data_IF_316913185273
#
_entry.id   IF_316913185273
#
_cell.length_a   1.000
_cell.length_b   1.000
_cell.length_c   1.000
_cell.angle_alpha   90.00
_cell.angle_beta   90.00
_cell.angle_gamma   90.00
#
_symmetry.space_group_name_H-M   'P 1'
#
loop_
_entity.id
_entity.type
_entity.pdbx_description
1 polymer ?
#
# COMPACT_ATOMS: atom_id res chain seq x y z
N UNK A 1 2.88 13.28 15.64
CA UNK A 1 4.00 12.29 16.28
C UNK A 1 3.86 11.22 15.08
N UNK A 2 5.56 11.52 14.63
CA UNK A 2 5.77 10.50 13.76
C UNK A 2 6.02 9.35 14.04
N UNK A 3 5.49 8.41 13.04
CA UNK A 3 5.00 6.60 13.21
C UNK A 3 7.00 6.59 13.59
N UNK A 4 7.50 5.76 14.71
CA UNK A 4 8.67 5.28 14.36
C UNK A 4 9.40 4.08 13.20
N UNK A 5 8.04 3.60 12.25
CA UNK A 5 7.82 2.95 11.55
C UNK A 5 7.20 3.95 10.14
N UNK A 6 7.94 4.64 9.62
CA UNK A 6 6.64 4.90 8.37
C UNK A 6 6.44 4.18 7.06
N UNK A 7 6.57 2.67 7.45
CA UNK A 7 6.19 1.78 6.40
C UNK A 7 5.20 0.75 7.12
N UNK A 8 5.22 0.81 8.23
CA UNK A 8 4.37 0.17 9.10
C UNK A 8 4.10 -1.39 8.72
N UNK A 9 3.28 -2.19 8.71
CA UNK A 9 2.61 -3.49 8.79
C UNK A 9 3.09 -3.93 7.23
N UNK A 10 2.50 -3.52 6.20
CA UNK A 10 2.52 -3.39 4.76
C UNK A 10 3.50 -2.58 3.77
N UNK A 11 4.93 -2.43 5.06
CA UNK A 11 5.91 -2.09 4.19
C UNK A 11 5.88 -1.25 3.18
N UNK A 12 4.70 -0.14 3.52
CA UNK A 12 4.81 0.72 1.90
C UNK A 12 4.85 1.95 2.96
N UNK A 13 5.60 3.01 2.14
CA UNK A 13 5.78 4.15 2.41
C UNK A 13 5.08 5.26 0.48
N UNK A 14 4.27 6.30 1.07
CA UNK A 14 3.63 6.83 -0.64
C UNK A 14 4.54 8.42 -0.02
N UNK A 15 5.01 9.11 -1.05
CA UNK A 15 5.20 10.31 -1.03
C UNK A 15 3.84 11.47 -0.27
N UNK A 16 2.73 11.00 -0.74
CA UNK A 16 1.28 11.84 0.03
C UNK A 16 0.40 10.22 0.68
N UNK A 17 0.56 10.34 2.08
CA UNK A 17 -0.80 9.88 2.15
C UNK A 17 -2.39 10.10 2.49
N UNK A 18 -2.60 11.12 1.85
CA UNK A 18 -3.38 11.62 1.54
C UNK A 18 -3.57 12.02 0.14
N UNK A 19 -3.88 11.87 -0.67
CA UNK A 19 -4.39 11.72 -2.40
C UNK A 19 -4.75 13.09 -2.45
N UNK A 20 -4.20 14.32 -3.64
CA UNK A 20 -5.03 14.93 -4.23
C UNK A 20 -6.61 14.64 -4.96
N UNK A 21 -7.36 15.21 -5.07
CA UNK A 21 -8.71 14.67 -4.95
C UNK A 21 -9.07 14.27 -6.90
N UNK A 22 -8.79 15.25 -7.53
CA UNK A 22 -8.41 15.26 -8.70
C UNK A 22 -6.94 14.73 -9.57
N UNK A 23 -7.34 14.85 -10.80
CA UNK A 23 -6.08 14.41 -11.74
C UNK A 23 -5.70 15.88 -11.89
N UNK A 24 -6.21 17.05 -12.23
CA UNK A 24 -5.79 18.57 -12.50
C UNK A 24 -5.19 19.00 -10.65
N UNK A 25 -5.32 18.48 -9.75
CA UNK A 25 -4.70 18.89 -8.44
C UNK A 25 -3.66 17.97 -8.30
N UNK A 26 -3.41 16.87 -8.95
CA UNK A 26 -2.19 15.93 -9.00
C UNK A 26 -1.10 16.22 -9.96
N UNK A 27 -1.31 17.14 -10.99
CA UNK A 27 -0.69 17.61 -11.67
C UNK A 27 0.11 18.83 -11.31
N UNK A 28 -0.82 19.47 -10.82
CA UNK A 28 0.43 20.68 -9.88
C UNK A 28 1.32 20.41 -8.55
N UNK A 29 0.64 19.02 -8.50
CA UNK A 29 2.19 18.69 -7.32
C UNK A 29 3.34 18.58 -7.61
N UNK A 30 4.50 18.98 -7.60
CA UNK A 30 5.88 19.04 -7.82
C UNK A 30 6.51 17.75 -7.59
N UNK A 31 6.03 17.20 -6.63
CA UNK A 31 6.16 15.75 -6.16
C UNK A 31 5.53 14.86 -6.31
N UNK A 32 5.40 13.66 -7.45
CA UNK A 32 4.26 12.76 -7.94
C UNK A 32 4.21 11.96 -6.70
N UNK A 33 2.32 11.66 -7.05
CA UNK A 33 1.49 10.66 -6.36
C UNK A 33 2.68 9.00 -6.51
N UNK A 34 3.44 8.59 -5.19
CA UNK A 34 4.58 7.58 -5.91
C UNK A 34 4.69 6.63 -4.68
N UNK A 35 5.34 5.62 -4.83
CA UNK A 35 5.12 4.39 -3.55
C UNK A 35 6.55 3.96 -3.44
N UNK A 36 7.03 3.85 -2.48
CA UNK A 36 8.22 2.80 -2.21
C UNK A 36 7.82 1.48 -1.61
N UNK A 37 8.06 0.16 -1.92
CA UNK A 37 7.44 -0.94 -1.79
C UNK A 37 8.69 -1.96 -0.76
N UNK A 38 8.40 -2.89 -0.21
CA UNK A 38 9.42 -3.45 -0.02
C UNK A 38 8.85 -4.87 0.27
N UNK A 39 8.12 -5.58 -1.11
CA UNK A 39 7.72 -7.24 -1.54
C UNK A 39 7.59 -8.43 -0.38
N UNK A 40 9.09 -8.63 0.05
CA UNK A 40 9.45 -9.47 0.80
C UNK A 40 10.03 -9.07 2.38
N UNK A 41 9.38 -7.83 3.43
CA UNK A 41 9.69 -7.49 4.28
C UNK A 41 9.19 -8.09 5.17
N UNK A 42 10.03 -8.71 6.30
CA UNK A 42 9.47 -9.66 7.44
C UNK A 42 8.82 -8.77 8.12
N UNK A 43 7.40 -9.32 8.71
CA UNK A 43 6.71 -8.37 9.75
C UNK A 43 5.95 -9.21 10.85
N UNK A 44 6.14 -9.42 12.32
CA UNK A 44 5.99 -10.69 13.22
C UNK A 44 4.36 -10.77 12.88
N UNK A 45 3.69 -9.41 12.51
CA UNK A 45 1.73 -9.54 12.33
C UNK A 45 1.55 -10.12 11.16
N UNK A 46 2.52 -10.39 10.47
CA UNK A 46 2.43 -11.38 8.67
C UNK A 46 2.03 -12.62 8.91
N UNK A 47 1.09 -13.21 8.97
CA UNK A 47 0.82 -14.60 8.79
C UNK A 47 0.64 -15.02 7.69
N UNK A 48 1.22 -16.65 7.60
CA UNK A 48 1.23 -17.56 6.54
C UNK A 48 -0.15 -18.24 6.67
N UNK A 49 -0.98 -18.40 5.77
CA UNK A 49 -1.90 -19.37 5.41
C UNK A 49 -1.89 -20.24 4.66
N UNK A 50 -2.37 -21.34 5.32
CA UNK A 50 -2.38 -22.31 4.59
C UNK A 50 -3.16 -23.07 3.27
N UNK A 51 -3.65 -22.29 2.55
CA UNK A 51 -4.37 -22.02 1.20
C UNK A 51 -4.33 -21.22 0.65
N UNK A 52 -4.09 -21.85 -0.94
CA UNK A 52 -4.42 -20.72 -1.75
C UNK A 52 -5.56 -19.53 -1.84
N UNK A 53 -5.10 -18.14 -2.22
CA UNK A 53 -5.38 -16.91 -1.92
C UNK A 53 -6.71 -16.65 -2.70
N UNK A 54 -7.77 -16.78 -2.22
CA UNK A 54 -9.33 -16.39 -2.51
C UNK A 54 -9.14 -15.10 -3.81
N UNK A 55 -9.62 -15.55 -5.14
CA UNK A 55 -10.01 -14.43 -5.87
C UNK A 55 -11.38 -14.06 -6.16
N UNK A 56 -11.16 -12.59 -6.55
CA UNK A 56 -12.66 -12.31 -6.95
C UNK A 56 -12.57 -12.90 -8.58
N UNK A 57 -14.12 -13.10 -8.83
CA UNK A 57 -14.07 -13.62 -10.13
C UNK A 57 -14.34 -12.77 -11.27
N UNK A 58 -14.75 -11.40 -10.95
CA UNK A 58 -14.45 -10.61 -12.46
C UNK A 58 -13.21 -10.12 -12.05
N UNK A 59 -12.41 -9.60 -11.34
CA UNK A 59 -10.91 -8.67 -11.65
C UNK A 59 -9.81 -9.88 -11.15
N UNK A 60 -10.24 -10.87 -11.18
CA UNK A 60 -8.59 -11.35 -9.98
C UNK A 60 -8.37 -11.01 -9.25
N UNK A 61 -8.36 -10.23 -8.21
CA UNK A 61 -7.86 -9.69 -6.98
C UNK A 61 -7.99 -10.23 -6.20
N UNK A 62 -6.95 -10.53 -5.12
CA UNK A 62 -6.76 -11.56 -3.65
C UNK A 62 -8.16 -10.82 -2.83
N UNK A 63 -8.83 -11.20 -2.19
CA UNK A 63 -9.32 -10.78 -0.79
C UNK A 63 -8.50 -10.44 0.21
N UNK A 64 -8.47 -9.26 0.77
CA UNK A 64 -8.28 -8.56 1.76
C UNK A 64 -9.09 -7.46 2.55
N UNK A 65 -8.62 -7.47 3.78
CA UNK A 65 -9.55 -6.69 4.61
C UNK A 65 -10.22 -5.24 4.13
#
# INVERSE_FOLDING_TARGET
MESLDPEGIDSVRMTWSVWPRNKVETSKCVVPVVTCISPIRYHRDIQSVPYAPLRCRTCSAALNP
#
